data_IF_681923296151
#
_entry.id   IF_681923296151
#
_cell.length_a   1.000
_cell.length_b   1.000
_cell.length_c   1.000
_cell.angle_alpha   90.00
_cell.angle_beta   90.00
_cell.angle_gamma   90.00
#
_symmetry.space_group_name_H-M   'P 1'
#
loop_
_entity.id
_entity.type
_entity.pdbx_description
1 polymer ?
#
# COMPACT_ATOMS: atom_id res chain seq x y z
N UNK A 1 1.16 1.55 -24.60
CA UNK A 1 1.15 0.19 -24.95
C UNK A 1 0.51 -0.76 -23.83
N UNK A 2 -0.33 -1.60 -23.78
CA UNK A 2 -0.90 -2.40 -22.99
C UNK A 2 -0.04 -2.59 -21.44
N UNK A 3 -0.43 -2.47 -20.26
CA UNK A 3 0.68 -3.34 -19.36
C UNK A 3 0.88 -4.45 -19.64
N UNK A 4 2.35 -5.10 -18.63
CA UNK A 4 2.64 -5.94 -18.85
C UNK A 4 1.74 -7.25 -17.88
N UNK A 5 1.39 -8.10 -19.03
CA UNK A 5 0.22 -8.85 -18.44
C UNK A 5 0.63 -9.77 -17.17
N UNK A 6 2.01 -9.87 -17.09
CA UNK A 6 2.47 -10.87 -15.62
C UNK A 6 2.93 -9.68 -14.13
N UNK A 7 2.39 -8.54 -14.89
CA UNK A 7 2.15 -7.68 -13.62
C UNK A 7 0.84 -7.36 -12.57
N UNK A 8 0.82 -7.18 -11.95
CA UNK A 8 -0.44 -6.39 -11.05
C UNK A 8 -0.30 -5.47 -9.98
N UNK A 9 -0.82 -4.29 -10.30
CA UNK A 9 -0.15 -2.98 -9.18
C UNK A 9 -0.94 -2.51 -8.43
N UNK A 10 -0.65 -2.87 -7.07
CA UNK A 10 -1.59 -2.64 -6.05
C UNK A 10 -1.42 -0.96 -5.39
N UNK A 11 -2.58 -0.01 -4.77
CA UNK A 11 -1.86 0.96 -4.26
C UNK A 11 -2.91 1.09 -3.06
N UNK A 12 -2.12 1.76 -1.98
CA UNK A 12 -2.83 1.88 -0.90
C UNK A 12 -2.47 2.94 -0.09
N UNK A 13 -3.80 3.91 0.04
CA UNK A 13 -3.73 5.77 0.26
C UNK A 13 -3.93 5.47 1.97
N UNK A 14 -3.19 6.64 2.25
CA UNK A 14 -2.64 6.67 4.15
C UNK A 14 -3.99 6.51 4.41
N UNK A 15 -4.31 7.07 6.42
CA UNK A 15 -5.44 7.56 6.60
C UNK A 15 -5.80 8.30 6.02
N UNK A 16 -7.26 8.50 5.97
CA UNK A 16 -8.45 9.79 5.84
C UNK A 16 -7.98 9.98 3.48
N UNK A 17 -6.89 9.38 3.29
CA UNK A 17 -6.98 9.53 2.17
C UNK A 17 -7.46 8.28 1.56
N UNK A 18 -7.78 8.82 -0.16
CA UNK A 18 -8.64 8.20 -0.99
C UNK A 18 -7.80 8.20 -2.36
N UNK A 19 -8.98 7.69 -3.30
CA UNK A 19 -8.50 7.21 -4.97
C UNK A 19 -8.66 8.65 -5.20
N UNK A 20 -9.59 9.43 -4.81
CA UNK A 20 -9.87 10.98 -5.22
C UNK A 20 -9.00 11.91 -4.84
N UNK A 21 -8.09 11.70 -3.98
CA UNK A 21 -7.44 12.74 -3.25
C UNK A 21 -6.50 13.04 -4.31
N UNK A 22 -6.14 14.50 -4.55
CA UNK A 22 -5.79 15.23 -5.62
C UNK A 22 -4.06 15.58 -5.07
N UNK A 23 -3.46 15.80 -5.62
CA UNK A 23 -1.98 15.72 -5.74
C UNK A 23 -1.39 14.89 -4.19
N UNK A 24 -1.56 13.76 -4.26
CA UNK A 24 -1.09 12.51 -3.18
C UNK A 24 -0.74 11.78 -4.23
N UNK A 25 0.68 10.96 -3.90
CA UNK A 25 1.30 10.44 -4.94
C UNK A 25 0.61 9.22 -5.21
N UNK A 26 -0.12 8.42 -4.10
CA UNK A 26 -0.27 7.33 -4.34
C UNK A 26 -1.54 7.20 -5.19
N UNK A 27 -2.73 7.90 -4.68
CA UNK A 27 -3.97 8.31 -5.53
C UNK A 27 -3.42 8.98 -7.33
N UNK A 28 -2.65 9.59 -7.24
CA UNK A 28 -2.28 10.44 -8.95
C UNK A 28 -1.49 8.88 -9.29
N UNK A 29 -0.68 8.41 -8.38
CA UNK A 29 0.10 7.22 -9.42
C UNK A 29 -0.71 5.95 -10.01
N UNK A 30 -1.96 5.64 -9.15
CA UNK A 30 -2.89 5.03 -9.13
C UNK A 30 -3.93 5.53 -10.50
N UNK A 31 -4.22 6.69 -10.75
CA UNK A 31 -4.59 6.94 -11.50
C UNK A 31 -3.99 7.68 -13.00
N UNK A 32 -2.93 7.81 -13.28
CA UNK A 32 -1.74 7.48 -14.02
C UNK A 32 -1.09 6.27 -14.92
N UNK A 33 -1.39 5.12 -13.73
CA UNK A 33 -1.25 3.61 -14.11
C UNK A 33 -1.87 3.19 -15.05
N UNK A 34 -1.49 2.13 -16.15
CA UNK A 34 -2.11 1.87 -17.68
C UNK A 34 -2.38 0.43 -17.53
N UNK A 35 -1.65 -0.29 -16.49
CA UNK A 35 -2.25 -1.56 -15.83
C UNK A 35 -3.22 -2.05 -15.85
N UNK A 36 -3.94 -3.17 -16.65
CA UNK A 36 -5.14 -3.76 -17.06
C UNK A 36 -5.63 -4.21 -15.53
N UNK A 37 -4.50 -4.95 -14.25
CA UNK A 37 -4.84 -5.31 -13.44
C UNK A 37 -4.16 -4.07 -12.42
N UNK A 38 -5.04 -3.37 -11.97
CA UNK A 38 -4.41 -2.22 -11.05
C UNK A 38 -5.56 -2.43 -9.72
N UNK A 39 -5.42 -2.20 -8.78
CA UNK A 39 -6.51 -1.83 -7.59
C UNK A 39 -5.76 -0.91 -6.64
N UNK A 40 -6.92 -0.59 -5.85
CA UNK A 40 -6.68 0.67 -5.08
C UNK A 40 -7.53 0.66 -3.64
N UNK A 41 -6.63 0.70 -2.66
CA UNK A 41 -7.36 0.47 -1.36
C UNK A 41 -7.38 2.00 -0.82
N UNK A 42 -8.82 2.46 -0.25
CA UNK A 42 -8.81 3.71 0.22
C UNK A 42 -8.33 3.61 1.74
N UNK A 43 -7.72 4.47 2.30
CA UNK A 43 -7.13 4.72 3.51
C UNK A 43 -8.21 4.93 4.56
N UNK A 44 -8.01 3.63 6.01
CA UNK A 44 -8.13 3.95 6.96
C UNK A 44 -9.02 5.60 7.45
N UNK A 45 -10.66 5.28 8.07
CA UNK A 45 -10.83 6.49 8.02
C UNK A 45 -11.43 7.06 6.89
N UNK A 46 -11.06 7.17 5.74
CA UNK A 46 -11.75 7.70 4.31
C UNK A 46 -12.97 8.02 4.38
N UNK A 47 -13.79 7.09 4.81
CA UNK A 47 -15.30 7.51 5.02
C UNK A 47 -16.04 6.43 4.29
N UNK A 48 -16.92 6.69 3.38
CA UNK A 48 -18.26 5.93 2.32
C UNK A 48 -17.47 5.59 1.23
N UNK A 49 -15.96 6.36 0.77
CA UNK A 49 -15.39 5.82 -0.19
C UNK A 49 -15.06 4.12 -1.05
N UNK A 50 -15.30 3.04 0.32
CA UNK A 50 -15.42 1.86 -0.12
C UNK A 50 -16.38 1.23 -0.83
N UNK A 51 -17.55 2.11 -0.85
CA UNK A 51 -18.93 1.09 -0.88
C UNK A 51 -19.54 1.95 -2.27
N UNK A 52 -18.98 3.28 -2.60
CA UNK A 52 -20.22 4.04 -3.02
C UNK A 52 -19.78 4.11 -4.41
N UNK A 53 -18.45 3.83 -5.15
CA UNK A 53 -17.66 4.00 -6.15
C UNK A 53 -17.51 3.01 -6.87
N UNK A 54 -16.73 2.03 -6.28
CA UNK A 54 -16.36 1.09 -7.06
C UNK A 54 -16.89 -0.74 -6.69
N UNK A 55 -17.53 -0.62 -8.37
CA UNK A 55 -18.34 -2.33 -8.46
C UNK A 55 -17.12 -3.43 -8.24
N UNK A 56 -15.86 -3.24 -8.69
CA UNK A 56 -15.19 -4.46 -8.15
C UNK A 56 -15.11 -4.85 -6.92
N UNK A 57 -14.79 -4.07 -5.98
CA UNK A 57 -14.98 -3.69 -4.07
C UNK A 57 -16.66 -4.52 -4.29
N UNK A 58 -17.28 -3.94 -4.39
CA UNK A 58 -18.67 -4.68 -4.55
C UNK A 58 -18.99 -6.20 -4.65
N UNK A 59 -18.50 -6.69 -6.06
CA UNK A 59 -18.11 -8.20 -6.33
C UNK A 59 -17.23 -8.86 -5.39
N UNK A 60 -16.42 -7.97 -4.90
CA UNK A 60 -15.56 -9.29 -3.87
C UNK A 60 -16.18 -8.96 -2.54
N UNK A 61 -16.80 -8.34 -2.09
CA UNK A 61 -17.68 -8.17 -0.73
C UNK A 61 -18.99 -9.21 -0.83
N UNK A 62 -19.61 -8.98 -2.43
CA UNK A 62 -20.22 -10.03 -2.39
C UNK A 62 -20.34 -11.62 -2.05
N UNK A 63 -19.28 -12.18 -2.62
CA UNK A 63 -18.37 -13.06 -2.27
C UNK A 63 -18.19 -13.77 -1.20
N UNK A 64 -17.77 -12.93 0.31
CA UNK A 64 -17.93 -13.07 0.98
C UNK A 64 -18.81 -13.61 2.23
N UNK A 65 -20.03 -12.20 1.80
CA UNK A 65 -21.31 -12.53 2.18
C UNK A 65 -22.17 -13.91 1.99
N UNK A 66 -21.71 -14.16 0.60
CA UNK A 66 -22.58 -15.80 0.00
C UNK A 66 -21.40 -16.66 0.44
N UNK A 67 -20.65 -16.33 1.91
CA UNK A 67 -19.89 -17.62 2.15
C UNK A 67 -18.67 -18.13 1.05
N UNK A 68 -18.23 -17.63 -0.18
CA UNK A 68 -17.60 -17.40 -1.60
C UNK A 68 -16.51 -17.62 -1.36
N UNK A 69 -15.30 -17.87 0.18
CA UNK A 69 -14.02 -17.52 0.47
C UNK A 69 -13.19 -18.18 -0.50
N UNK A 70 -12.70 -17.84 -1.37
CA UNK A 70 -11.45 -18.10 -2.29
C UNK A 70 -10.16 -19.39 -0.98
N UNK A 71 -9.72 -20.21 -1.72
CA UNK A 71 -9.58 -21.40 -0.87
C UNK A 71 -7.86 -20.87 0.08
N UNK A 72 -6.91 -20.31 -0.39
CA UNK A 72 -6.14 -19.49 0.63
C UNK A 72 -6.95 -18.64 1.15
N UNK A 73 -7.86 -18.31 1.54
CA UNK A 73 -8.47 -17.27 2.31
C UNK A 73 -9.32 -18.39 3.47
N UNK A 74 -9.57 -19.41 3.04
CA UNK A 74 -10.56 -19.98 3.95
C UNK A 74 -9.80 -20.35 5.73
N UNK A 75 -8.33 -20.16 5.99
CA UNK A 75 -8.22 -20.11 6.95
C UNK A 75 -8.21 -18.95 8.06
N UNK A 76 -8.90 -17.31 6.72
CA UNK A 76 -9.63 -16.69 7.63
C UNK A 76 -10.74 -16.67 7.85
N UNK A 77 -11.47 -17.69 7.88
CA UNK A 77 -13.29 -17.94 7.80
C UNK A 77 -13.57 -18.18 9.10
N UNK A 78 -12.79 -18.60 10.12
CA UNK A 78 -13.01 -19.17 11.38
C UNK A 78 -12.55 -18.25 12.07
N UNK A 79 -12.62 -16.76 11.92
CA UNK A 79 -11.74 -15.83 13.09
C UNK A 79 -12.84 -14.93 13.32
N UNK A 80 -14.48 -15.29 12.72
CA UNK A 80 -15.60 -14.72 13.47
C UNK A 80 -16.03 -14.14 12.18
N UNK A 81 -17.46 -13.51 11.80
CA UNK A 81 -18.28 -13.22 10.90
C UNK A 81 -17.04 -11.50 10.64
N UNK A 82 -17.07 -11.51 9.58
CA UNK A 82 -16.14 -9.63 9.05
C UNK A 82 -17.31 -9.09 8.86
N UNK A 83 -17.91 -8.47 9.59
CA UNK A 83 -18.67 -7.23 9.23
C UNK A 83 -17.97 -6.40 8.48
N UNK A 84 -18.33 -6.19 7.05
CA UNK A 84 -17.30 -5.32 6.87
C UNK A 84 -18.16 -3.75 6.72
N UNK A 85 -18.12 -3.14 8.11
CA UNK A 85 -18.47 -2.22 8.54
C UNK A 85 -17.85 -1.19 7.61
N UNK A 86 -19.29 -0.88 6.77
CA UNK A 86 -19.38 0.75 5.76
C UNK A 86 -19.60 2.08 6.38
N UNK A 87 -20.12 1.86 7.96
CA UNK A 87 -20.17 3.32 8.63
C UNK A 87 -18.72 3.18 9.57
N UNK A 88 -17.62 2.79 8.84
CA UNK A 88 -16.42 2.71 9.61
C UNK A 88 -16.35 4.07 10.36
N UNK A 89 -16.21 4.45 11.49
CA UNK A 89 -16.47 5.51 12.42
C UNK A 89 -15.18 5.95 11.93
N UNK A 90 -15.02 7.33 11.52
CA UNK A 90 -13.82 8.15 10.91
C UNK A 90 -13.09 8.38 12.15
N UNK A 91 -13.40 8.50 13.64
CA UNK A 91 -12.68 8.52 14.68
C UNK A 91 -11.67 7.06 14.76
N UNK A 92 -12.50 6.00 14.86
CA UNK A 92 -11.78 4.98 15.35
C UNK A 92 -11.11 4.58 13.82
N UNK A 93 -11.32 4.69 13.21
CA UNK A 93 -10.32 4.29 11.74
C UNK A 93 -9.12 5.29 11.93
N UNK A 94 -9.06 6.28 12.54
CA UNK A 94 -7.77 7.36 12.54
C UNK A 94 -7.11 7.44 13.61
N UNK A 95 -7.63 6.79 14.82
CA UNK A 95 -6.83 6.39 16.07
C UNK A 95 -6.54 4.82 16.01
N UNK A 96 -7.12 3.84 15.75
CA UNK A 96 -7.10 2.52 15.37
C UNK A 96 -6.54 1.20 14.37
N UNK A 97 -6.73 2.52 13.16
CA UNK A 97 -6.03 1.53 11.96
C UNK A 97 -7.77 0.63 11.41
N UNK A 98 -8.65 0.33 12.54
CA UNK A 98 -9.86 -0.28 11.61
C UNK A 98 -10.31 0.54 10.08
N UNK A 99 -10.06 -1.11 9.35
CA UNK A 99 -10.31 -1.46 7.78
C UNK A 99 -8.95 -1.76 7.47
N UNK A 100 -8.04 -1.83 7.78
CA UNK A 100 -6.89 -2.21 7.44
C UNK A 100 -7.19 -3.60 6.97
N UNK A 101 -7.55 -4.41 8.22
CA UNK A 101 -7.64 -5.62 7.60
C UNK A 101 -8.60 -5.98 6.82
N UNK A 102 -9.77 -5.39 6.82
CA UNK A 102 -10.42 -5.44 5.37
C UNK A 102 -10.11 -5.12 4.35
N UNK A 103 -9.04 -4.66 4.13
CA UNK A 103 -8.42 -3.80 2.98
C UNK A 103 -7.50 -5.05 2.68
N UNK A 104 -7.16 -5.86 2.87
CA UNK A 104 -5.72 -6.91 3.21
C UNK A 104 -6.74 -8.19 2.38
N UNK A 105 -7.18 -8.50 3.18
CA UNK A 105 -8.65 -9.36 2.68
C UNK A 105 -9.44 -9.23 1.43
N UNK A 106 -10.23 -8.41 0.95
CA UNK A 106 -10.83 -7.52 -0.13
C UNK A 106 -9.53 -7.70 -1.15
N UNK A 107 -8.45 -7.52 -1.05
CA UNK A 107 -7.12 -7.62 -1.91
C UNK A 107 -6.66 -8.84 -2.06
N UNK A 108 -6.52 -9.75 -1.45
CA UNK A 108 -5.94 -10.78 -1.17
C UNK A 108 -7.46 -11.81 -2.06
N UNK A 109 -8.36 -11.48 -1.70
CA UNK A 109 -9.82 -12.03 -2.87
C UNK A 109 -9.70 -11.87 -3.87
N UNK A 110 -9.52 -10.52 -4.47
CA UNK A 110 -9.08 -9.32 -5.71
C UNK A 110 -8.17 -10.70 -6.57
N UNK A 111 -6.57 -10.25 -5.78
CA UNK A 111 -5.76 -11.07 -6.54
C UNK A 111 -5.79 -12.36 -6.46
N UNK A 112 -6.46 -13.39 -6.08
CA UNK A 112 -6.85 -14.63 -6.32
C UNK A 112 -7.49 -14.91 -7.40
N UNK A 113 -8.62 -13.79 -7.30
CA UNK A 113 -9.68 -14.12 -8.54
C UNK A 113 -8.72 -13.39 -9.54
N UNK A 114 -8.32 -12.56 -10.21
CA UNK A 114 -7.02 -12.50 -11.22
C UNK A 114 -6.08 -13.21 -11.59
N UNK A 115 -5.44 -14.20 -10.45
CA UNK A 115 -5.03 -15.12 -10.71
C UNK A 115 -5.25 -16.43 -12.05
N UNK A 116 -6.37 -16.27 -11.50
CA UNK A 116 -7.30 -17.65 -11.77
C UNK A 116 -7.61 -17.01 -13.83
N UNK A 117 -8.27 -15.68 -13.51
CA UNK A 117 -8.23 -15.25 -14.85
C UNK A 117 -7.24 -15.39 -15.50
N UNK A 118 -6.07 -14.85 -15.46
CA UNK A 118 -4.77 -15.18 -15.93
C UNK A 118 -3.76 -14.97 -14.86
N UNK A 119 -2.80 -15.73 -14.89
CA UNK A 119 -1.69 -16.22 -13.71
C UNK A 119 -0.95 -14.95 -14.20
N UNK A 120 -0.21 -14.23 -12.90
CA UNK A 120 0.50 -13.57 -12.54
C UNK A 120 1.79 -13.57 -12.35
N UNK A 121 3.43 -13.06 -12.40
CA UNK A 121 4.56 -13.14 -11.68
C UNK A 121 4.78 -12.52 -10.33
N UNK A 122 4.37 -11.45 -11.06
CA UNK A 122 5.01 -9.78 -10.17
C UNK A 122 3.82 -9.58 -9.34
N UNK A 123 3.65 -8.58 -8.02
CA UNK A 123 3.19 -7.83 -7.24
C UNK A 123 3.53 -6.58 -7.18
N UNK A 124 3.52 -5.74 -7.45
CA UNK A 124 3.81 -4.41 -7.43
C UNK A 124 3.29 -3.85 -6.32
N UNK A 125 3.61 -2.74 -4.95
CA UNK A 125 2.57 -2.11 -4.42
C UNK A 125 3.45 -1.13 -3.97
N UNK A 126 2.49 -0.46 -3.73
CA UNK A 126 2.64 0.99 -3.69
C UNK A 126 1.93 1.77 -1.86
N UNK A 127 2.17 2.20 -1.30
CA UNK A 127 1.45 2.85 -0.06
C UNK A 127 2.31 3.68 0.55
N UNK A 128 1.37 4.74 1.53
CA UNK A 128 1.58 6.21 2.04
C UNK A 128 0.93 5.99 3.49
N UNK A 129 2.20 5.80 5.18
CA UNK A 129 1.68 5.81 6.24
C UNK A 129 0.85 4.70 6.60
N UNK A 130 -0.17 4.30 7.06
CA UNK A 130 -0.87 3.04 7.04
C UNK A 130 -0.86 2.46 5.47
N UNK A 131 -1.41 3.32 4.98
CA UNK A 131 -1.29 2.27 3.60
C UNK A 131 0.09 1.48 3.07
N UNK A 132 1.16 1.94 4.09
CA UNK A 132 2.47 1.38 3.17
C UNK A 132 2.42 0.67 4.52
N UNK A 133 1.97 0.45 5.44
CA UNK A 133 2.05 -0.73 6.37
C UNK A 133 1.26 -1.65 5.92
N UNK A 134 -0.40 -1.58 5.20
CA UNK A 134 -1.24 -2.33 4.70
C UNK A 134 -0.23 -2.95 3.53
N UNK A 135 0.54 -2.33 2.58
CA UNK A 135 1.40 -3.39 1.80
C UNK A 135 2.18 -4.51 2.43
N UNK A 136 3.18 -4.15 3.80
CA UNK A 136 3.66 -4.93 4.71
C UNK A 136 2.96 -6.04 4.89
N UNK A 137 2.26 -5.87 5.66
CA UNK A 137 0.93 -6.84 5.65
C UNK A 137 0.16 -7.80 4.88
N UNK A 138 -0.05 -6.78 3.89
CA UNK A 138 -0.44 -7.60 2.65
C UNK A 138 0.47 -8.72 2.00
N UNK A 139 1.69 -8.18 1.59
CA UNK A 139 2.65 -9.22 1.70
C UNK A 139 2.72 -10.43 2.30
N UNK A 140 2.80 -10.15 3.54
CA UNK A 140 2.76 -11.36 4.76
C UNK A 140 1.51 -12.22 4.63
N UNK A 141 0.41 -11.52 4.08
CA UNK A 141 -0.90 -12.26 4.43
C UNK A 141 -0.97 -13.31 3.00
N UNK A 142 -0.20 -12.68 1.76
CA UNK A 142 -0.20 -13.67 0.73
C UNK A 142 0.91 -14.53 0.87
N UNK A 143 2.12 -14.57 1.41
CA UNK A 143 2.87 -15.55 1.66
C UNK A 143 2.22 -16.81 2.54
N UNK A 144 1.73 -16.73 3.37
CA UNK A 144 0.55 -17.40 4.79
C UNK A 144 -0.37 -17.69 3.28
N UNK A 145 -1.32 -17.14 2.72
CA UNK A 145 -2.19 -17.99 1.50
C UNK A 145 -1.62 -18.50 0.56
N UNK A 146 -0.31 -18.76 0.48
CA UNK A 146 0.54 -19.58 -0.76
C UNK A 146 0.63 -19.19 -1.79
N UNK A 147 1.09 -17.54 -2.34
CA UNK A 147 0.91 -17.11 -3.41
C UNK A 147 2.68 -17.10 -3.94
N UNK A 148 3.30 -17.67 -2.83
CA UNK A 148 5.23 -17.87 -3.08
C UNK A 148 4.92 -19.28 -3.86
N UNK A 149 4.26 -19.92 -3.75
CA UNK A 149 4.34 -21.56 -3.84
C UNK A 149 3.89 -20.96 -5.30
N UNK A 150 3.25 -20.05 -5.86
CA UNK A 150 2.58 -20.03 -7.15
C UNK A 150 3.61 -19.34 -7.85
N UNK A 151 4.84 -19.13 -7.59
CA UNK A 151 6.40 -18.00 -8.07
C UNK A 151 5.78 -16.83 -8.14
N UNK A 152 5.03 -16.17 -7.25
CA UNK A 152 4.74 -14.77 -7.51
C UNK A 152 5.65 -14.00 -6.39
N UNK A 153 6.72 -13.20 -7.12
CA UNK A 153 7.32 -12.57 -6.35
C UNK A 153 6.56 -10.68 -5.82
N UNK A 154 6.64 -9.84 -4.84
CA UNK A 154 5.89 -8.68 -4.31
C UNK A 154 7.35 -7.71 -4.33
N UNK A 155 6.74 -6.53 -5.02
CA UNK A 155 8.11 -5.66 -4.27
C UNK A 155 7.23 -3.75 -4.09
N UNK A 156 7.61 -3.88 -3.14
CA UNK A 156 7.09 -3.04 -2.43
C UNK A 156 7.59 -1.27 -2.52
N UNK A 157 7.03 -0.26 -2.60
CA UNK A 157 6.84 0.94 -2.34
C UNK A 157 6.81 1.09 -1.43
N UNK A 158 7.60 1.92 0.00
CA UNK A 158 6.49 2.25 1.25
C UNK A 158 6.94 4.04 1.78
N UNK A 159 6.20 4.88 1.75
CA UNK A 159 6.24 6.14 1.84
C UNK A 159 5.99 6.44 3.41
N UNK A 160 6.75 6.59 4.26
CA UNK A 160 6.69 6.58 5.53
C UNK A 160 6.11 5.82 6.54
N UNK A 161 6.07 4.69 6.56
CA UNK A 161 4.95 3.51 6.84
C UNK A 161 5.07 3.56 8.40
N UNK A 162 3.62 4.36 8.94
CA UNK A 162 3.35 4.55 9.96
C UNK A 162 2.13 3.41 10.49
N UNK A 163 2.65 3.17 11.70
CA UNK A 163 1.23 1.74 11.96
C UNK A 163 0.12 2.43 12.92
N UNK A 164 0.09 3.44 13.42
CA UNK A 164 -0.56 4.22 13.96
C UNK A 164 -0.31 4.52 15.28
N UNK A 165 -1.25 5.11 16.25
CA UNK A 165 -1.02 5.79 17.68
C UNK A 165 -0.15 5.33 18.58
N UNK A 166 -0.22 3.65 18.49
CA UNK A 166 -0.24 2.55 19.60
C UNK A 166 1.40 2.52 18.93
N UNK A 167 2.03 1.96 17.79
CA UNK A 167 2.75 0.75 17.37
C UNK A 167 2.44 -0.19 17.42
N UNK A 168 1.03 -0.85 17.39
CA UNK A 168 -0.01 -1.67 18.18
C UNK A 168 -0.75 -1.90 16.77
N UNK A 169 -0.44 -2.70 15.90
CA UNK A 169 -1.14 -2.66 14.73
C UNK A 169 -2.89 -3.90 15.48
N UNK A 170 -2.05 -4.09 16.65
CA UNK A 170 -3.07 -4.92 17.38
C UNK A 170 -4.25 -4.57 17.88
N UNK A 171 -4.86 -3.19 17.29
CA UNK A 171 -6.80 -3.23 17.27
C UNK A 171 -7.28 -4.65 17.24
N UNK A 172 -8.40 -4.76 17.90
CA UNK A 172 -9.31 -6.10 17.85
C UNK A 172 -9.58 -6.34 16.35
N UNK A 173 -9.32 -7.51 15.85
CA UNK A 173 -9.52 -8.36 14.60
C UNK A 173 -8.33 -7.81 13.26
N UNK A 174 -7.24 -7.63 13.61
CA UNK A 174 -6.24 -8.15 13.03
C UNK A 174 -5.39 -8.71 12.96
N UNK A 175 -4.66 -9.07 12.30
CA UNK A 175 -3.90 -10.46 11.97
C UNK A 175 -2.87 -10.84 13.46
N UNK A 176 -3.19 -11.37 14.34
CA UNK A 176 -2.72 -11.85 15.61
C UNK A 176 -1.35 -13.04 15.43
N UNK A 177 -1.07 -13.91 16.48
CA UNK A 177 -0.42 -14.75 16.87
C UNK A 177 -1.63 -16.05 16.44
N UNK A 178 -2.73 -15.76 15.95
CA UNK A 178 -3.49 -16.28 15.38
C UNK A 178 -4.39 -16.28 14.20
N UNK A 179 -3.25 -15.67 13.29
CA UNK A 179 -3.83 -14.77 11.95
C UNK A 179 -3.06 -13.82 11.33
N UNK A 180 -2.92 -13.03 12.18
CA UNK A 180 -2.16 -11.52 12.08
C UNK A 180 -0.71 -11.59 10.75
N UNK A 181 -0.87 -11.13 9.87
CA UNK A 181 0.26 -10.89 9.16
C UNK A 181 1.12 -9.99 10.09
N UNK A 182 2.41 -10.16 10.39
CA UNK A 182 3.64 -9.36 11.10
C UNK A 182 3.87 -8.33 10.31
N UNK A 183 3.91 -7.35 10.51
CA UNK A 183 4.92 -6.37 10.42
C UNK A 183 6.20 -5.63 10.35
N UNK A 184 6.93 -6.28 11.32
CA UNK A 184 8.31 -6.00 11.89
C UNK A 184 8.88 -6.40 10.72
N UNK A 185 8.36 -7.75 10.12
CA UNK A 185 9.27 -8.77 9.16
C UNK A 185 8.91 -8.62 7.91
N UNK A 186 9.55 -8.66 6.77
CA UNK A 186 9.24 -8.57 5.29
C UNK A 186 9.28 -10.32 5.06
N UNK A 187 8.43 -11.20 4.42
CA UNK A 187 7.72 -12.47 4.18
C UNK A 187 9.04 -12.63 2.92
N UNK A 188 9.25 -13.96 3.06
CA UNK A 188 10.10 -14.55 1.95
C UNK A 188 9.63 -14.15 0.03
N UNK A 189 8.42 -13.42 -0.39
CA UNK A 189 7.90 -13.69 -0.81
C UNK A 189 8.78 -11.84 -1.66
N UNK A 190 8.87 -11.22 -0.85
CA UNK A 190 9.10 -9.36 -1.06
C UNK A 190 10.84 -9.73 -1.90
N UNK A 191 10.42 -9.57 -2.84
CA UNK A 191 12.06 -9.33 -3.73
C UNK A 191 12.86 -8.10 -3.47
N UNK A 192 11.79 -7.28 -3.38
CA UNK A 192 13.13 -5.73 -3.32
C UNK A 192 11.12 -4.73 -2.56
N UNK A 193 11.94 -4.17 -1.51
CA UNK A 193 11.15 -3.15 -0.52
C UNK A 193 12.56 -1.89 -0.21
N UNK A 194 11.89 -0.99 -0.58
CA UNK A 194 11.74 0.34 -0.83
C UNK A 194 10.97 1.29 0.00
N UNK A 195 11.78 2.01 1.19
CA UNK A 195 10.88 3.00 2.17
C UNK A 195 11.62 4.67 1.80
N UNK A 196 10.76 5.25 2.00
CA UNK A 196 11.41 6.67 2.04
C UNK A 196 10.40 7.30 3.62
N UNK A 197 11.64 7.15 4.67
CA UNK A 197 11.34 7.76 6.02
C UNK A 197 11.26 9.72 6.20
N UNK A 198 10.45 9.92 7.11
CA UNK A 198 11.01 11.34 7.16
C UNK A 198 11.38 11.29 8.22
N UNK A 199 12.15 12.53 8.26
CA UNK A 199 12.80 12.54 9.56
C UNK A 199 11.76 14.14 10.50
N UNK A 200 10.89 14.02 10.14
CA UNK A 200 9.48 14.75 10.96
C UNK A 200 10.37 15.86 11.70
N UNK A 201 11.40 16.65 11.46
CA UNK A 201 11.65 17.97 11.47
C UNK A 201 10.77 19.39 11.65
N UNK A 202 10.45 19.49 13.17
CA UNK A 202 9.17 20.84 13.47
C UNK A 202 7.99 20.50 13.31
N UNK A 203 7.51 18.80 13.09
CA UNK A 203 6.41 18.47 13.04
C UNK A 203 5.78 18.18 14.70
N UNK A 204 4.83 17.73 14.77
CA UNK A 204 4.21 16.73 16.18
C UNK A 204 4.93 15.97 16.20
N UNK A 205 5.68 16.30 17.47
CA UNK A 205 6.73 15.05 18.48
C UNK A 205 5.80 14.35 18.97
N UNK A 206 5.09 13.14 18.30
CA UNK A 206 4.13 12.38 18.68
C UNK A 206 4.36 11.04 18.51
N UNK A 207 4.36 9.80 19.28
CA UNK A 207 4.40 8.33 19.53
C UNK A 207 3.95 7.98 17.85
N UNK A 208 2.40 8.88 17.59
CA UNK A 208 1.64 8.43 16.61
C UNK A 208 2.23 8.51 15.33
N UNK A 209 3.33 8.92 15.22
CA UNK A 209 3.66 9.28 13.82
C UNK A 209 5.11 8.48 13.74
N UNK A 210 5.64 7.60 14.45
CA UNK A 210 6.96 6.70 14.61
C UNK A 210 6.59 5.31 12.98
N UNK A 211 7.31 5.69 12.38
CA UNK A 211 8.03 5.14 11.41
C UNK A 211 8.61 3.72 11.73
N UNK A 212 8.18 2.57 10.79
CA UNK A 212 8.71 1.34 10.88
C UNK A 212 9.46 0.95 9.97
N UNK A 213 10.85 0.25 10.38
CA UNK A 213 11.06 -0.24 9.14
C UNK A 213 11.91 -2.00 9.44
N UNK A 214 10.48 -2.71 8.68
CA UNK A 214 10.64 -4.18 8.72
C UNK A 214 11.78 -4.48 8.70
N UNK A 215 12.53 -5.92 9.46
CA UNK A 215 13.36 -6.72 8.86
C UNK A 215 13.45 -7.41 7.91
N UNK A 216 14.55 -7.56 6.90
CA UNK A 216 14.21 -8.15 5.52
C UNK A 216 14.64 -9.48 5.58
N UNK A 217 14.52 -10.39 4.92
CA UNK A 217 14.84 -11.77 4.76
C UNK A 217 16.16 -11.31 3.49
N UNK A 218 17.58 -12.22 4.14
CA UNK A 218 18.46 -12.47 3.25
C UNK A 218 18.46 -12.19 1.65
N UNK A 219 16.94 -12.84 1.20
CA UNK A 219 17.18 -12.65 -0.37
C UNK A 219 16.73 -11.26 -0.96
N UNK A 220 15.96 -10.36 0.29
CA UNK A 220 15.40 -8.99 -0.18
C UNK A 220 16.13 -7.80 -0.38
N UNK A 221 16.22 -7.12 -1.50
CA UNK A 221 16.95 -6.04 -1.69
C UNK A 221 15.52 -5.08 -0.82
N UNK A 222 16.92 -4.20 -0.27
CA UNK A 222 16.27 -3.37 1.31
C UNK A 222 16.65 -2.34 0.50
N UNK A 223 16.01 -0.87 0.45
CA UNK A 223 16.47 0.18 0.18
C UNK A 223 15.99 1.32 1.22
N UNK A 224 16.58 2.39 1.98
CA UNK A 224 15.96 3.34 2.61
C UNK A 224 16.40 4.47 2.10
N UNK A 225 15.44 5.76 2.17
CA UNK A 225 15.74 7.17 1.67
C UNK A 225 15.19 8.00 2.97
N UNK A 226 15.97 8.27 4.12
CA UNK A 226 15.66 9.41 4.76
C UNK A 226 15.48 10.68 3.88
N UNK A 227 14.51 11.50 4.45
CA UNK A 227 14.22 13.00 3.75
C UNK A 227 13.93 13.93 5.01
N UNK A 228 14.32 15.00 5.08
CA UNK A 228 13.89 15.99 5.45
C UNK A 228 12.15 16.46 5.35
N UNK A 229 11.44 16.62 6.44
CA UNK A 229 10.38 17.04 6.28
C UNK A 229 9.34 16.67 7.16
N UNK A 230 8.18 17.16 6.93
CA UNK A 230 6.68 15.92 8.07
C UNK A 230 6.53 15.14 7.01
N UNK A 231 5.84 14.28 7.94
CA UNK A 231 4.99 12.91 7.53
C UNK A 231 4.34 12.50 6.16
N UNK A 232 3.36 13.89 5.78
CA UNK A 232 3.00 13.72 4.90
C UNK A 232 3.79 14.28 3.19
N UNK A 233 4.85 15.28 3.99
CA UNK A 233 5.79 15.85 2.63
C UNK A 233 5.88 14.89 1.78
N UNK A 234 6.54 14.01 2.13
CA UNK A 234 6.90 12.66 1.09
C UNK A 234 5.79 12.16 0.05
N UNK A 235 4.31 12.83 0.03
CA UNK A 235 3.69 12.57 -1.00
C UNK A 235 3.18 13.82 -1.63
N UNK A 236 3.11 14.88 -1.11
CA UNK A 236 2.02 16.36 -1.43
C UNK A 236 3.35 16.63 -2.65
N UNK A 237 3.23 16.14 -3.97
CA UNK A 237 4.52 16.86 -4.87
C UNK A 237 3.87 17.74 -5.63
N UNK A 238 2.33 18.56 -5.26
CA UNK A 238 2.77 19.78 -6.16
C UNK A 238 2.38 20.75 -5.16
N UNK A 239 2.64 20.56 -3.63
CA UNK A 239 3.27 21.85 -2.87
C UNK A 239 4.20 22.87 -3.48
N UNK A 240 3.38 23.91 -3.39
CA UNK A 240 4.76 25.03 -3.59
C UNK A 240 5.79 24.93 -2.75
N UNK A 241 6.91 24.66 -3.09
CA UNK A 241 8.47 24.34 -2.18
C UNK A 241 8.26 23.19 -1.76
N UNK A 242 7.79 22.23 -1.75
CA UNK A 242 8.19 20.89 -1.38
C UNK A 242 8.54 19.85 -2.07
N UNK A 243 9.75 20.07 -1.79
CA UNK A 243 10.92 19.01 -2.82
C UNK A 243 11.13 17.62 -2.30
N UNK A 244 10.72 17.47 -1.09
CA UNK A 244 10.27 15.89 -0.78
C UNK A 244 9.09 15.44 -1.30
N UNK A 245 8.11 15.93 -1.52
CA UNK A 245 7.10 15.49 -2.27
C UNK A 245 7.50 15.00 -3.77
N UNK A 246 8.10 16.07 -4.61
CA UNK A 246 8.47 15.69 -5.91
C UNK A 246 9.82 14.60 -5.95
N UNK A 247 10.64 14.56 -5.21
CA UNK A 247 11.33 13.55 -4.86
C UNK A 247 10.88 12.36 -5.06
N UNK A 248 9.75 11.54 -3.76
CA UNK A 248 9.17 10.91 -3.56
C UNK A 248 8.37 10.65 -4.55
N UNK A 249 7.79 11.52 -5.10
CA UNK A 249 6.77 11.14 -6.77
C UNK A 249 7.48 10.16 -7.37
N UNK A 250 8.86 10.84 -7.80
CA UNK A 250 9.83 10.51 -8.82
C UNK A 250 10.38 9.61 -8.38
N UNK A 251 10.55 8.78 -7.07
CA UNK A 251 11.12 7.83 -6.80
C UNK A 251 10.53 6.36 -6.95
N UNK A 252 9.18 6.74 -6.25
CA UNK A 252 7.82 5.50 -6.51
C UNK A 252 7.70 5.55 -8.01
N UNK A 253 7.42 6.72 -8.93
CA UNK A 253 7.42 6.25 -9.88
C UNK A 253 8.56 5.49 -11.00
N UNK A 254 9.99 5.52 -10.66
CA UNK A 254 10.53 4.71 -11.03
C UNK A 254 11.13 4.00 -10.57
N UNK A 255 10.53 3.57 -9.33
CA UNK A 255 10.56 2.24 -8.72
C UNK A 255 9.49 0.98 -9.46
N UNK A 256 7.99 1.50 -9.47
CA UNK A 256 6.93 0.74 -9.94
C UNK A 256 7.29 0.40 -11.49
N UNK A 257 7.95 1.68 -12.37
CA UNK A 257 8.51 0.98 -14.15
C UNK A 257 9.24 0.05 -14.09
N UNK A 258 10.57 0.34 -13.07
CA UNK A 258 11.38 -0.64 -12.96
C UNK A 258 10.92 -1.89 -12.91
N UNK A 259 9.93 -1.99 -12.32
CA UNK A 259 9.05 -3.53 -11.82
C UNK A 259 8.05 -3.75 -13.14
N UNK A 260 8.35 -3.37 -14.17
CA UNK A 260 7.23 -3.02 -14.96
C UNK A 260 5.38 -2.58 -14.88
N UNK A 261 5.45 -1.40 -13.96
CA UNK A 261 4.16 -1.19 -13.84
C UNK A 261 4.09 -0.29 -15.55
N UNK A 262 3.02 0.09 -15.57
CA UNK A 262 3.37 1.07 -16.96
C UNK A 262 2.24 2.31 -16.37
N UNK A 263 2.56 3.17 -17.33
CA UNK A 263 2.54 4.64 -16.62
C UNK A 263 1.94 5.58 -17.74
N UNK A 264 1.03 6.32 -18.21
CA UNK A 264 0.49 7.47 -18.94
C UNK A 264 1.58 8.66 -18.96
N UNK A 265 1.95 9.30 -20.08
CA UNK A 265 2.67 10.64 -20.30
C UNK A 265 2.81 11.43 -19.40
N UNK A 266 1.66 11.88 -18.42
CA UNK A 266 1.52 12.84 -17.16
C UNK A 266 2.50 12.38 -16.12
N UNK A 267 2.25 11.12 -15.60
CA UNK A 267 3.34 10.24 -14.83
C UNK A 267 4.98 10.26 -15.67
N UNK A 268 4.92 10.64 -16.43
CA UNK A 268 6.22 10.30 -17.02
C UNK A 268 7.10 11.95 -16.81
N UNK A 269 6.52 12.73 -17.17
CA UNK A 269 6.63 14.27 -16.86
C UNK A 269 7.23 14.42 -15.58
N UNK A 270 6.80 13.32 -14.29
CA UNK A 270 7.08 13.59 -12.81
C UNK A 270 8.15 12.78 -12.24
N UNK A 271 8.91 12.14 -13.34
CA UNK A 271 10.05 10.90 -13.52
C UNK A 271 11.32 12.16 -13.36
N UNK A 272 12.30 12.66 -12.81
CA UNK A 272 13.33 13.56 -12.34
C UNK A 272 14.54 12.94 -12.91
N UNK A 273 15.54 13.42 -13.68
CA UNK A 273 16.74 13.14 -13.97
C UNK A 273 17.43 13.25 -12.76
N UNK A 274 18.67 12.40 -12.59
CA UNK A 274 19.66 12.41 -11.52
C UNK A 274 19.88 13.71 -11.48
N UNK A 275 20.28 15.07 -12.69
CA UNK A 275 20.66 16.37 -11.95
C UNK A 275 19.83 17.03 -11.28
N UNK A 276 18.47 16.71 -11.82
CA UNK A 276 17.09 17.13 -11.34
C UNK A 276 16.72 17.03 -9.82
N UNK A 277 17.10 15.54 -9.67
CA UNK A 277 16.67 14.98 -8.31
C UNK A 277 17.74 15.58 -6.86
N UNK A 278 18.97 15.63 -7.45
CA UNK A 278 19.83 16.05 -6.78
C UNK A 278 20.15 17.81 -6.37
N UNK A 279 18.93 18.25 -7.97
CA UNK A 279 18.64 20.05 -7.58
C UNK A 279 17.75 19.59 -6.72
N UNK A 280 16.69 19.13 -6.26
CA UNK A 280 15.49 19.58 -5.62
C UNK A 280 15.96 18.72 -3.98
N UNK A 281 16.80 17.75 -4.04
CA UNK A 281 17.29 17.35 -2.67
C UNK A 281 17.93 18.73 -2.16
N UNK A 282 18.94 19.56 -3.11
CA UNK A 282 20.32 20.68 -2.62
C UNK A 282 18.68 21.62 -2.10
N UNK A 283 17.51 22.02 -1.62
CA UNK A 283 16.50 22.57 -1.34
C UNK A 283 15.89 22.36 -0.28
N UNK A 284 16.10 20.77 0.59
CA UNK A 284 15.60 20.04 1.61
C UNK A 284 16.71 20.89 2.73
#
# INVERSE_FOLDING_TARGET
MPGDPNVVTIFCCGTKSHRDSENEAVADMHRWCENDRKWINDGPGAGNFFSSGNHEIRKVEALFKEDRWAGPLQWARGQGPYEFDNERNKIFGLLGGRGTNDNILITLQWLWLEYHKQPFRKCNMVGWSRGAVTTIALANAMHMAGFGSLGIRVNIFAYDPVPGASNDFGGSGSFDETGRAPIETLSPIVNEYHSILMENVGGVKGSCFQCISPSETEATIHRTYPLPGGHGDCVKWNKARNPAGKIGLSLGLSFLKKHNSSFNGEANAHVLSDIDMLEEYSKL
#
